data_IF_470086427715
#
_entry.id   IF_470086427715
#
_cell.length_a   1.000
_cell.length_b   1.000
_cell.length_c   1.000
_cell.angle_alpha   90.00
_cell.angle_beta   90.00
_cell.angle_gamma   90.00
#
_symmetry.space_group_name_H-M   'P 1'
#
loop_
_entity.id
_entity.type
_entity.pdbx_description
1 polymer ?
#
# COMPACT_ATOMS: atom_id res chain seq x y z
N UNK A 1 27.68 5.43 29.95
CA UNK A 1 28.31 6.42 28.90
C UNK A 1 29.49 5.27 28.22
N UNK A 2 30.19 4.48 28.26
CA UNK A 2 30.75 3.75 27.64
C UNK A 2 30.61 2.36 26.97
N UNK A 3 28.74 2.04 27.34
CA UNK A 3 28.25 1.56 26.66
C UNK A 3 27.89 2.42 25.14
N UNK A 4 27.35 3.59 25.32
CA UNK A 4 26.93 4.69 23.96
C UNK A 4 27.92 4.84 23.23
N UNK A 5 28.87 4.98 23.86
CA UNK A 5 30.17 5.65 22.64
C UNK A 5 30.49 4.43 22.03
N UNK A 6 30.96 3.26 22.52
CA UNK A 6 31.22 2.06 21.95
C UNK A 6 30.30 1.55 21.00
N UNK A 7 28.73 1.69 21.14
CA UNK A 7 27.48 1.58 20.38
C UNK A 7 27.94 2.45 19.22
N UNK A 8 27.58 3.69 19.57
CA UNK A 8 28.16 4.98 18.59
C UNK A 8 29.04 4.60 17.53
N UNK A 9 30.33 3.83 17.82
CA UNK A 9 31.23 4.36 17.34
C UNK A 9 31.09 3.21 15.66
N UNK A 10 30.47 1.89 16.92
CA UNK A 10 30.14 0.61 16.12
C UNK A 10 29.16 0.68 14.80
N UNK A 11 28.38 1.92 15.06
CA UNK A 11 26.76 2.53 13.64
C UNK A 11 27.90 3.44 13.32
N UNK A 12 28.91 3.87 13.23
CA UNK A 12 29.60 4.61 12.22
C UNK A 12 29.61 4.18 10.83
N UNK A 13 30.06 3.00 10.38
CA UNK A 13 30.09 2.48 9.32
C UNK A 13 28.55 2.13 8.64
N UNK A 14 27.56 1.69 9.20
CA UNK A 14 26.59 1.57 9.19
C UNK A 14 25.34 2.75 8.58
N UNK A 15 26.02 4.18 9.32
CA UNK A 15 25.68 5.12 9.01
C UNK A 15 25.97 5.75 7.87
N UNK A 16 27.11 5.48 7.63
CA UNK A 16 28.33 5.74 6.17
C UNK A 16 27.74 5.21 5.00
N UNK A 17 27.44 3.77 5.19
CA UNK A 17 26.47 2.51 4.20
C UNK A 17 25.24 3.95 3.94
N UNK A 18 24.35 3.67 4.91
CA UNK A 18 23.27 4.54 4.93
C UNK A 18 23.11 5.52 4.26
N UNK A 19 23.86 6.84 4.39
CA UNK A 19 24.03 7.45 3.65
C UNK A 19 24.65 7.08 2.17
N UNK A 20 25.46 6.95 2.01
CA UNK A 20 25.99 6.49 0.06
C UNK A 20 24.60 5.91 -0.30
N UNK A 21 23.91 4.67 0.43
CA UNK A 21 22.41 4.08 -0.37
C UNK A 21 21.34 5.47 -0.39
N UNK A 22 21.34 6.31 0.46
CA UNK A 22 20.60 7.51 0.31
C UNK A 22 20.60 8.25 -0.40
N UNK A 23 22.12 8.41 -0.73
CA UNK A 23 22.59 9.40 -2.10
C UNK A 23 22.31 8.71 -3.14
N UNK A 24 22.01 7.31 -3.15
CA UNK A 24 22.00 6.53 -4.85
C UNK A 24 20.28 6.59 -4.75
N UNK A 25 19.71 6.31 -3.74
CA UNK A 25 18.34 6.25 -3.82
C UNK A 25 17.83 7.85 -4.30
N UNK A 26 18.37 8.89 -3.35
CA UNK A 26 17.64 9.93 -3.59
C UNK A 26 18.76 11.15 -3.88
N UNK A 27 19.09 11.11 -4.98
CA UNK A 27 19.91 12.19 -5.65
C UNK A 27 20.07 13.45 -4.60
N UNK A 28 19.07 14.35 -4.95
CA UNK A 28 19.22 15.55 -3.63
C UNK A 28 19.82 15.47 -2.23
N UNK A 29 19.63 14.17 -1.69
CA UNK A 29 20.61 13.87 -0.48
C UNK A 29 21.66 14.37 -0.83
N UNK A 30 22.53 14.61 -2.06
CA UNK A 30 23.71 14.50 -2.61
C UNK A 30 23.76 15.77 -2.70
N UNK A 31 23.31 16.60 -2.82
CA UNK A 31 23.05 18.30 -3.45
C UNK A 31 24.12 19.21 -1.76
N UNK A 32 23.72 18.91 -0.84
CA UNK A 32 24.36 19.05 0.23
C UNK A 32 24.02 18.02 1.93
N UNK A 33 25.04 18.38 2.10
CA UNK A 33 25.34 17.11 3.43
C UNK A 33 24.26 17.18 4.27
N UNK A 34 23.77 18.10 4.65
CA UNK A 34 22.63 18.50 5.71
C UNK A 34 21.01 18.37 5.18
N UNK A 35 21.05 18.03 3.98
CA UNK A 35 19.51 18.13 2.98
C UNK A 35 18.50 16.95 3.53
N UNK A 36 19.44 16.19 4.07
CA UNK A 36 17.98 14.93 4.87
C UNK A 36 17.70 15.62 6.25
N UNK A 37 18.16 16.07 6.87
CA UNK A 37 17.78 16.92 7.95
C UNK A 37 17.06 17.78 7.74
N UNK A 38 16.99 18.83 7.06
CA UNK A 38 15.95 19.79 6.69
C UNK A 38 14.90 19.14 5.86
N UNK A 39 15.28 17.97 4.74
CA UNK A 39 13.48 17.30 4.95
C UNK A 39 12.93 16.64 5.93
N UNK A 40 13.54 16.15 6.84
CA UNK A 40 12.44 15.91 8.03
C UNK A 40 12.02 16.85 8.88
N UNK A 41 12.58 18.54 8.78
CA UNK A 41 11.72 19.61 9.58
C UNK A 41 10.86 20.16 8.37
N UNK A 42 11.05 19.81 7.36
CA UNK A 42 10.43 20.61 6.19
C UNK A 42 8.97 19.79 6.42
N UNK A 43 9.03 18.35 5.91
CA UNK A 43 8.20 17.41 6.23
C UNK A 43 7.59 17.65 7.41
N UNK A 44 7.74 17.39 8.78
CA UNK A 44 7.23 17.89 9.76
C UNK A 44 6.36 19.07 9.73
N UNK A 45 6.54 20.02 9.05
CA UNK A 45 5.99 21.78 8.95
C UNK A 45 4.62 21.52 7.68
N UNK A 46 5.11 20.15 7.29
CA UNK A 46 4.18 19.86 5.82
C UNK A 46 2.44 19.76 6.09
N UNK A 47 1.82 21.26 6.13
CA UNK A 47 0.24 21.20 6.56
C UNK A 47 -0.46 20.85 5.31
N UNK A 48 -0.20 20.17 4.58
CA UNK A 48 -1.28 19.42 3.60
C UNK A 48 -2.38 18.43 3.94
N UNK A 49 -3.76 18.78 3.19
CA UNK A 49 -5.08 18.31 3.71
C UNK A 49 -5.18 16.97 2.74
N UNK A 50 -4.75 15.78 3.05
CA UNK A 50 -5.07 14.89 2.28
C UNK A 50 -6.05 13.79 3.10
N UNK A 51 -7.37 13.08 2.02
CA UNK A 51 -8.00 12.18 2.99
C UNK A 51 -8.16 11.11 2.11
N UNK A 52 -8.14 10.12 3.68
CA UNK A 52 -8.19 8.99 3.83
C UNK A 52 -9.74 8.23 3.75
N UNK A 53 -9.61 7.00 3.93
CA UNK A 53 -10.79 6.20 4.12
C UNK A 53 -10.38 5.20 5.03
N UNK A 54 -10.95 4.92 5.82
CA UNK A 54 -11.02 3.44 6.94
C UNK A 54 -12.72 3.03 7.22
N UNK A 55 -13.25 1.81 6.92
CA UNK A 55 -13.96 1.33 7.04
C UNK A 55 -15.26 1.66 6.39
N UNK A 56 -15.27 2.70 5.50
CA UNK A 56 -16.31 3.01 4.70
C UNK A 56 -16.55 4.42 4.95
N UNK A 57 -15.77 4.99 5.86
CA UNK A 57 -16.06 6.52 6.80
C UNK A 57 -14.30 6.87 5.86
N UNK A 58 -14.77 8.14 5.05
CA UNK A 58 -13.46 9.25 4.86
C UNK A 58 -13.06 9.93 5.98
N UNK A 59 -12.04 9.88 6.67
CA UNK A 59 -11.36 10.36 7.13
C UNK A 59 -10.21 12.42 6.40
N UNK A 60 -9.76 13.17 7.49
CA UNK A 60 -8.83 13.78 7.10
C UNK A 60 -7.73 12.72 7.41
N UNK A 61 -6.08 13.07 7.59
CA UNK A 61 -5.32 12.37 7.50
C UNK A 61 -5.11 12.74 9.06
N UNK A 62 -5.20 13.69 9.67
CA UNK A 62 -4.92 14.57 11.09
C UNK A 62 -5.87 14.32 11.97
N UNK A 63 -7.13 13.44 11.47
CA UNK A 63 -8.75 13.32 12.37
C UNK A 63 -8.71 11.17 12.06
N UNK A 64 -7.83 10.68 11.52
CA UNK A 64 -7.82 9.16 11.80
C UNK A 64 -8.05 8.55 12.83
N UNK A 65 -8.83 7.60 13.04
CA UNK A 65 -8.57 6.39 14.36
C UNK A 65 -7.24 6.21 14.79
N UNK A 66 -6.97 6.10 16.06
CA UNK A 66 -5.41 5.90 16.33
C UNK A 66 -5.21 4.59 15.66
N UNK A 67 -6.46 3.32 15.30
CA UNK A 67 -6.48 2.11 15.67
C UNK A 67 -6.27 1.83 13.41
N UNK A 68 -6.30 3.15 12.83
CA UNK A 68 -5.89 3.16 11.41
C UNK A 68 -4.63 2.59 11.17
N UNK A 69 -3.71 2.47 11.44
CA UNK A 69 -2.24 2.20 11.22
C UNK A 69 -2.52 0.49 11.71
N UNK A 70 -2.77 0.21 12.55
CA UNK A 70 -3.24 -1.43 13.03
C UNK A 70 -3.97 -2.11 12.35
N UNK A 71 -4.79 -1.44 12.17
CA UNK A 71 -6.13 -2.04 10.91
C UNK A 71 -5.58 -2.48 9.61
N UNK A 72 -4.99 -1.20 9.11
CA UNK A 72 -4.07 -1.37 7.45
C UNK A 72 -3.45 -2.51 7.94
N UNK A 73 -2.50 -2.41 9.02
CA UNK A 73 -1.67 -3.47 8.52
C UNK A 73 -2.08 -5.05 9.07
N UNK A 74 -2.96 -5.34 9.70
CA UNK A 74 -4.00 -6.13 9.89
C UNK A 74 -4.68 -6.92 8.70
N UNK A 75 -5.14 -6.00 7.67
CA UNK A 75 -5.77 -6.34 6.57
C UNK A 75 -5.14 -6.45 5.13
N UNK A 76 -4.02 -5.93 4.96
CA UNK A 76 -3.12 -5.74 4.29
C UNK A 76 -2.03 -6.77 3.78
N UNK A 77 -1.50 -7.12 5.28
CA UNK A 77 -0.11 -7.93 5.66
C UNK A 77 -0.93 -9.61 5.37
N UNK A 78 -0.16 -10.72 4.65
CA UNK A 78 -0.92 -12.03 4.46
C UNK A 78 -1.23 -12.65 6.16
N UNK A 79 -1.73 -13.23 6.40
CA UNK A 79 -2.62 -14.34 7.33
C UNK A 79 -1.58 -15.24 8.08
N UNK A 80 -0.65 -15.60 6.83
CA UNK A 80 0.53 -16.26 7.59
C UNK A 80 1.43 -16.10 8.11
N UNK A 81 1.76 -14.62 7.42
CA UNK A 81 2.84 -14.02 7.94
C UNK A 81 2.79 -13.67 9.68
N UNK A 82 1.17 -13.03 9.92
CA UNK A 82 1.10 -12.90 11.74
C UNK A 82 1.43 -14.65 12.48
N UNK A 83 0.62 -15.44 11.89
CA UNK A 83 0.64 -16.79 12.20
C UNK A 83 2.15 -17.16 12.47
N UNK A 84 3.28 -16.96 11.31
CA UNK A 84 4.30 -17.45 11.54
C UNK A 84 4.88 -16.65 12.64
N UNK A 85 5.11 -15.04 12.76
CA UNK A 85 5.40 -13.80 13.72
C UNK A 85 5.12 -14.30 15.14
N UNK A 86 3.66 -15.02 15.45
CA UNK A 86 3.40 -15.36 16.83
C UNK A 86 3.59 -16.35 17.01
N UNK A 87 4.45 -17.19 16.42
CA UNK A 87 4.77 -18.64 16.74
C UNK A 87 6.70 -18.06 16.93
N UNK A 88 6.92 -17.20 17.03
CA UNK A 88 8.57 -17.03 16.76
C UNK A 88 8.56 -16.86 18.33
N UNK A 89 8.26 -16.77 19.27
CA UNK A 89 8.32 -15.71 20.66
C UNK A 89 8.63 -17.75 21.46
N UNK A 90 7.47 -18.08 21.11
CA UNK A 90 6.82 -19.61 21.80
C UNK A 90 8.19 -20.61 21.22
N UNK A 91 8.01 -20.50 19.91
CA UNK A 91 9.37 -21.54 19.45
C UNK A 91 10.38 -21.32 19.45
N UNK A 92 10.79 -20.04 20.24
CA UNK A 92 12.30 -19.89 20.65
C UNK A 92 12.76 -20.11 21.93
N UNK A 93 11.30 -20.84 22.72
CA UNK A 93 11.74 -21.31 24.04
C UNK A 93 12.06 -22.35 24.08
N UNK A 94 11.98 -23.35 22.89
CA UNK A 94 11.95 -24.92 23.08
C UNK A 94 13.37 -25.42 22.83
N UNK A 95 13.61 -26.46 23.26
CA UNK A 95 15.12 -27.08 23.36
C UNK A 95 15.68 -27.46 21.59
N UNK A 96 16.63 -26.79 21.71
CA UNK A 96 17.89 -27.13 20.31
C UNK A 96 17.64 -28.55 20.18
N UNK A 97 17.75 -28.99 19.35
CA UNK A 97 18.99 -30.64 19.00
C UNK A 97 20.34 -30.01 19.05
N UNK A 98 21.20 -31.06 19.21
CA UNK A 98 22.65 -30.77 19.20
C UNK A 98 22.71 -30.47 18.24
N UNK A 99 23.80 -29.13 17.98
CA UNK A 99 24.54 -28.95 16.83
C UNK A 99 23.83 -27.77 16.04
N UNK A 100 22.52 -26.96 16.37
CA UNK A 100 22.25 -25.86 16.02
C UNK A 100 22.63 -25.13 16.29
N UNK A 101 22.86 -23.88 15.31
CA UNK A 101 23.27 -22.53 15.52
C UNK A 101 22.47 -21.63 17.07
N UNK A 102 22.93 -20.94 17.82
CA UNK A 102 22.39 -20.19 18.61
C UNK A 102 21.22 -18.98 17.92
N UNK A 103 20.10 -19.15 18.71
CA UNK A 103 19.36 -17.53 17.77
C UNK A 103 19.82 -16.77 18.55
N UNK A 104 19.87 -15.78 18.16
CA UNK A 104 20.03 -14.86 17.95
C UNK A 104 19.27 -13.61 18.85
N UNK A 105 18.38 -14.07 19.92
CA UNK A 105 17.53 -13.92 20.44
C UNK A 105 17.74 -12.04 21.01
N UNK A 106 18.73 -11.34 20.54
CA UNK A 106 19.14 -9.88 20.21
C UNK A 106 18.36 -9.73 19.18
N UNK A 107 18.36 -10.42 17.83
CA UNK A 107 18.16 -10.13 16.77
C UNK A 107 16.64 -9.78 16.97
N UNK A 108 16.01 -11.06 16.88
CA UNK A 108 14.89 -11.04 17.40
C UNK A 108 13.97 -9.93 18.10
N UNK A 109 14.33 -9.91 19.38
CA UNK A 109 13.86 -8.93 20.11
C UNK A 109 13.90 -7.42 18.93
N UNK A 110 14.90 -7.29 18.96
CA UNK A 110 15.40 -5.72 17.77
C UNK A 110 14.15 -6.19 16.65
N UNK A 111 14.16 -7.14 15.87
CA UNK A 111 12.72 -7.41 14.80
C UNK A 111 11.16 -7.21 15.23
N UNK A 112 11.10 -7.62 16.44
CA UNK A 112 10.02 -7.30 16.97
C UNK A 112 9.83 -6.03 17.57
N UNK A 113 10.85 -5.30 18.29
CA UNK A 113 11.11 -3.83 18.25
C UNK A 113 10.74 -2.72 16.68
N UNK A 114 11.48 -3.47 15.94
CA UNK A 114 11.38 -2.75 14.70
C UNK A 114 9.71 -2.69 13.94
N UNK A 115 8.89 -4.19 14.57
CA UNK A 115 7.72 -4.60 13.70
C UNK A 115 6.55 -3.50 14.86
N UNK A 116 7.11 -4.06 16.07
CA UNK A 116 6.07 -3.28 16.93
C UNK A 116 5.82 -2.08 17.28
N UNK A 117 7.27 -1.32 17.79
CA UNK A 117 7.76 0.24 18.12
C UNK A 117 6.91 1.33 17.35
N UNK A 118 7.25 1.24 16.06
CA UNK A 118 6.90 2.67 15.13
C UNK A 118 5.07 2.48 15.08
N UNK A 119 4.53 1.29 14.76
CA UNK A 119 3.31 1.21 15.22
C UNK A 119 2.59 1.59 16.69
N UNK A 120 3.36 0.91 17.60
CA UNK A 120 2.67 1.55 19.25
C UNK A 120 2.79 3.20 19.33
N UNK A 121 4.02 3.47 18.72
CA UNK A 121 4.28 5.33 18.43
C UNK A 121 2.95 6.02 17.80
N UNK A 122 2.78 5.34 16.60
CA UNK A 122 2.01 6.34 15.88
C UNK A 122 0.50 6.08 16.72
N UNK A 123 -0.13 4.79 17.54
CA UNK A 123 -1.25 4.75 18.17
C UNK A 123 -1.28 6.06 19.09
N UNK A 124 -0.12 5.83 19.99
CA UNK A 124 0.29 6.71 21.07
C UNK A 124 0.13 8.14 20.72
N UNK A 125 0.79 8.77 19.73
CA UNK A 125 1.05 9.72 19.49
C UNK A 125 -0.05 10.21 18.67
N UNK A 126 -1.25 9.78 18.08
CA UNK A 126 -1.58 10.06 17.20
C UNK A 126 -1.62 10.68 15.88
N UNK A 127 -0.61 10.69 15.46
CA UNK A 127 0.20 11.30 14.27
C UNK A 127 -0.42 10.93 13.22
N UNK A 128 -1.00 12.12 11.93
CA UNK A 128 -1.36 11.60 10.76
C UNK A 128 -1.03 10.64 9.84
N UNK A 129 -2.47 10.08 9.21
CA UNK A 129 -2.23 8.85 8.71
C UNK A 129 -2.59 8.46 7.13
N UNK A 130 -2.61 8.62 6.18
CA UNK A 130 -2.79 8.55 5.37
C UNK A 130 -2.61 7.16 4.03
N UNK A 131 -3.22 6.85 3.15
CA UNK A 131 -2.95 6.08 2.16
C UNK A 131 -2.48 4.17 2.96
N UNK A 132 -3.49 4.41 3.55
CA UNK A 132 -2.92 2.83 4.27
C UNK A 132 -2.01 2.48 4.92
N UNK A 133 -1.70 1.09 5.03
CA UNK A 133 0.18 1.33 5.59
C UNK A 133 1.20 1.66 4.55
N UNK A 134 1.34 2.32 3.44
CA UNK A 134 2.21 2.70 3.19
C UNK A 134 3.63 3.64 4.02
N UNK A 135 3.40 4.01 4.58
CA UNK A 135 3.97 5.08 5.78
C UNK A 135 4.91 3.77 6.51
N UNK A 136 4.28 2.62 6.71
CA UNK A 136 4.48 1.43 7.36
C UNK A 136 4.90 0.87 7.28
N UNK A 137 5.58 0.62 5.64
CA UNK A 137 5.79 -0.65 4.93
C UNK A 137 6.81 -1.54 5.24
N UNK A 138 7.77 -0.49 5.90
CA UNK A 138 9.22 -0.99 6.43
C UNK A 138 9.13 -1.91 7.86
N UNK A 139 7.66 -2.32 8.31
CA UNK A 139 7.18 -2.89 9.37
C UNK A 139 7.25 -4.37 8.73
N UNK A 140 7.16 -4.44 7.41
CA UNK A 140 6.40 -5.80 6.83
C UNK A 140 8.07 -6.73 6.64
N UNK A 141 8.89 -6.05 6.34
CA UNK A 141 10.24 -7.20 6.20
C UNK A 141 10.25 -8.00 7.74
N UNK A 142 10.50 -6.73 8.85
CA UNK A 142 10.64 -7.26 10.32
C UNK A 142 9.56 -8.70 10.30
N UNK A 143 7.98 -8.23 10.20
CA UNK A 143 7.67 -9.32 10.13
C UNK A 143 7.77 -10.85 9.77
N UNK A 144 8.28 -10.57 8.88
CA UNK A 144 8.39 -11.55 7.73
C UNK A 144 9.84 -12.51 8.15
N UNK A 145 10.56 -11.77 8.38
CA UNK A 145 11.52 -12.51 9.54
C UNK A 145 11.15 -12.80 10.60
N UNK A 146 10.10 -12.41 11.43
CA UNK A 146 9.77 -13.21 12.71
C UNK A 146 9.02 -14.86 11.91
N UNK A 147 8.54 -13.94 10.97
CA UNK A 147 7.40 -15.58 10.65
C UNK A 147 8.13 -16.72 10.09
N UNK A 148 9.70 -16.42 9.31
CA UNK A 148 10.41 -17.52 8.88
C UNK A 148 10.74 -17.98 10.40
N UNK A 149 11.24 -17.54 11.56
CA UNK A 149 11.83 -17.90 12.74
C UNK A 149 11.07 -18.68 13.28
N UNK A 150 9.73 -18.30 13.00
CA UNK A 150 8.22 -19.11 13.72
C UNK A 150 7.93 -20.30 13.03
N UNK A 151 8.25 -20.45 11.86
CA UNK A 151 8.15 -21.65 10.61
C UNK A 151 8.84 -22.60 10.88
N UNK A 152 10.42 -21.97 10.79
CA UNK A 152 11.79 -22.66 10.83
C UNK A 152 11.25 -23.80 12.67
N UNK A 153 10.87 -23.23 13.44
CA UNK A 153 10.45 -23.93 14.52
C UNK A 153 9.48 -25.10 14.59
N UNK A 154 8.03 -24.61 13.53
CA UNK A 154 7.53 -25.45 13.64
C UNK A 154 7.96 -26.90 12.84
N UNK A 155 8.83 -26.57 11.82
CA UNK A 155 9.31 -27.55 11.09
C UNK A 155 10.25 -28.56 12.13
N UNK A 156 11.27 -28.05 12.89
CA UNK A 156 11.85 -28.84 13.88
C UNK A 156 10.58 -29.28 14.63
N UNK A 157 9.99 -28.69 14.72
CA UNK A 157 9.22 -29.53 16.10
C UNK A 157 8.45 -30.19 15.25
N UNK A 158 8.03 -30.64 14.44
CA UNK A 158 7.12 -31.41 13.21
C UNK A 158 8.17 -33.13 12.99
N UNK A 159 9.31 -32.27 12.99
CA UNK A 159 10.31 -33.35 12.68
C UNK A 159 10.85 -34.58 13.87
N UNK A 160 10.46 -33.71 15.28
CA UNK A 160 10.72 -34.48 15.91
C UNK A 160 9.36 -35.27 16.05
N UNK A 161 8.14 -35.23 15.85
CA UNK A 161 7.40 -36.45 15.63
C UNK A 161 7.36 -37.14 14.79
N UNK A 162 8.08 -36.76 13.56
CA UNK A 162 8.49 -37.86 12.40
C UNK A 162 8.46 -37.38 11.20
N UNK A 163 9.50 -37.70 10.13
CA UNK A 163 9.52 -37.11 8.77
C UNK A 163 7.96 -37.17 8.08
N UNK A 164 7.16 -37.61 8.24
CA UNK A 164 5.75 -37.78 7.32
C UNK A 164 5.29 -36.29 7.94
N UNK A 165 5.05 -36.19 9.37
CA UNK A 165 4.84 -34.59 9.57
C UNK A 165 5.47 -33.28 9.40
N UNK A 166 7.01 -33.85 9.43
CA UNK A 166 7.62 -32.78 8.77
C UNK A 166 6.96 -32.38 7.28
N UNK A 167 7.13 -33.22 6.53
CA UNK A 167 6.99 -32.86 4.75
C UNK A 167 5.28 -32.56 4.90
N UNK A 168 4.09 -33.31 5.79
CA UNK A 168 3.13 -32.51 5.56
C UNK A 168 2.67 -30.75 5.77
N UNK A 169 3.99 -30.64 6.94
CA UNK A 169 3.86 -28.91 7.57
C UNK A 169 4.91 -28.52 6.52
N UNK A 170 5.24 -28.83 5.99
CA UNK A 170 6.21 -28.32 4.78
C UNK A 170 5.28 -27.86 3.50
N UNK A 171 4.53 -28.91 2.96
CA UNK A 171 3.96 -28.75 2.17
C UNK A 171 2.93 -27.83 2.50
N UNK A 172 2.24 -28.16 3.69
CA UNK A 172 0.66 -27.28 4.05
C UNK A 172 1.40 -25.55 3.80
N UNK A 173 2.49 -25.35 4.57
CA UNK A 173 3.45 -24.44 4.06
C UNK A 173 3.04 -23.87 2.58
N UNK A 174 4.03 -24.12 1.85
CA UNK A 174 4.13 -24.36 0.55
C UNK A 174 3.27 -23.73 0.00
N UNK A 175 1.96 -24.53 0.22
CA UNK A 175 0.66 -24.47 -0.37
C UNK A 175 0.02 -22.94 -0.02
N UNK A 176 -0.06 -22.85 0.78
CA UNK A 176 -0.26 -21.31 1.84
C UNK A 176 0.45 -20.23 1.09
N UNK A 177 1.25 -20.42 0.92
CA UNK A 177 2.50 -19.45 -0.21
C UNK A 177 1.95 -19.36 -1.41
N UNK A 178 1.97 -20.36 -2.03
CA UNK A 178 1.85 -20.44 -3.07
C UNK A 178 0.54 -19.82 -3.36
N UNK A 179 -0.50 -20.16 -2.45
CA UNK A 179 -2.08 -19.27 -2.67
C UNK A 179 -2.09 -17.88 -2.57
N UNK A 180 -1.33 -17.40 -1.85
CA UNK A 180 -0.74 -16.11 -1.59
C UNK A 180 0.13 -15.67 -2.95
N UNK A 181 0.74 -16.12 -3.32
CA UNK A 181 1.53 -15.79 -4.63
C UNK A 181 0.78 -16.08 -5.95
N UNK A 182 0.02 -16.96 -6.02
CA UNK A 182 -1.58 -16.95 -7.32
C UNK A 182 -2.19 -15.61 -7.06
N UNK A 183 -2.65 -14.99 -5.88
CA UNK A 183 -3.51 -13.72 -5.08
C UNK A 183 -2.46 -12.76 -6.32
N UNK A 184 -1.24 -12.11 -5.79
CA UNK A 184 -0.32 -11.54 -6.64
C UNK A 184 -0.46 -11.38 -8.09
N UNK A 185 -0.33 -12.82 -8.53
CA UNK A 185 -0.46 -12.65 -9.68
C UNK A 185 -2.20 -12.62 -10.64
N UNK A 186 -3.02 -12.92 -9.71
CA UNK A 186 -4.22 -12.37 -10.11
C UNK A 186 -4.54 -10.61 -10.41
N UNK A 187 -3.56 -10.29 -9.19
CA UNK A 187 -3.93 -8.73 -9.01
C UNK A 187 -2.74 -8.02 -9.66
N UNK A 188 -2.23 -8.58 -10.87
CA UNK A 188 -1.16 -7.69 -11.70
C UNK A 188 -1.69 -7.06 -12.52
N UNK A 189 -1.46 -5.67 -13.03
CA UNK A 189 -0.14 -4.83 -12.47
C UNK A 189 -0.47 -4.33 -10.95
N UNK A 190 -1.73 -4.23 -10.17
CA UNK A 190 -2.22 -3.64 -8.89
C UNK A 190 -2.26 -4.62 -8.03
N UNK A 191 -1.44 -4.99 -7.49
CA UNK A 191 -0.30 -5.98 -6.47
C UNK A 191 -1.07 -5.49 -4.90
N UNK A 192 -0.70 -3.88 -4.91
CA UNK A 192 -1.04 -3.06 -3.80
C UNK A 192 -2.07 -2.94 -3.42
N UNK A 193 -3.44 -3.99 -4.42
CA UNK A 193 -4.72 -3.90 -4.06
C UNK A 193 -4.96 -4.87 -3.49
N UNK A 194 -3.82 -5.90 -3.13
CA UNK A 194 -4.29 -6.90 -2.13
C UNK A 194 -4.69 -6.83 -0.89
N UNK A 195 -5.56 -7.70 -0.19
CA UNK A 195 -6.68 -7.23 1.05
C UNK A 195 -6.50 -8.65 1.72
N UNK A 196 -7.14 -9.38 2.91
CA UNK A 196 -6.45 -10.26 2.99
C UNK A 196 -7.99 -11.11 3.45
N UNK A 197 -8.40 -12.43 3.99
CA UNK A 197 -9.24 -13.03 4.17
C UNK A 197 -10.12 -12.46 5.47
N UNK A 198 -9.08 -11.76 6.08
CA UNK A 198 -9.94 -10.59 7.10
C UNK A 198 -11.13 -9.51 7.23
N UNK A 199 -11.13 -9.20 6.04
CA UNK A 199 -11.77 -8.04 5.25
C UNK A 199 -12.71 -8.86 3.77
N UNK A 200 -12.54 -10.42 4.08
CA UNK A 200 -13.07 -10.80 2.32
C UNK A 200 -11.94 -10.76 1.18
N UNK A 201 -11.29 -10.37 1.58
CA UNK A 201 -10.23 -9.95 0.04
C UNK A 201 -10.22 -8.85 -0.58
N UNK A 202 -10.26 -8.08 -1.87
CA UNK A 202 -10.45 -7.56 -2.88
C UNK A 202 -11.72 -7.20 -2.73
N UNK A 203 -12.97 -7.39 -2.69
CA UNK A 203 -14.41 -7.29 -2.53
C UNK A 203 -14.80 -6.73 -1.91
N UNK A 204 -13.92 -7.53 -0.28
CA UNK A 204 -14.43 -6.68 0.80
C UNK A 204 -14.10 -5.79 1.25
N UNK A 205 -12.78 -5.49 0.50
CA UNK A 205 -11.91 -4.02 1.11
C UNK A 205 -12.88 -3.01 -0.01
N UNK A 206 -13.62 -3.11 -1.13
CA UNK A 206 -14.03 -2.21 -1.87
C UNK A 206 -15.03 -0.94 -1.18
N UNK A 207 -14.57 -0.11 -1.71
CA UNK A 207 -14.96 1.47 -1.07
C UNK A 207 -15.25 1.47 0.39
N UNK A 208 -14.49 0.62 1.43
CA UNK A 208 -14.42 0.50 2.49
C UNK A 208 -12.79 1.07 3.53
N UNK A 209 -12.11 0.40 2.28
CA UNK A 209 -10.52 0.40 2.54
C UNK A 209 -9.91 1.39 1.04
N UNK A 210 -8.95 1.72 1.54
CA UNK A 210 -7.91 2.46 0.41
C UNK A 210 -7.68 1.40 -0.75
N UNK A 211 -7.98 1.88 -1.79
CA UNK A 211 -7.98 1.16 -3.30
C UNK A 211 -7.31 1.84 -4.35
N UNK A 212 -7.40 2.16 -5.89
CA UNK A 212 -6.38 1.90 -6.63
C UNK A 212 -6.06 3.77 -6.22
N UNK A 213 -5.81 4.13 -5.20
CA UNK A 213 -5.27 5.66 -4.68
C UNK A 213 -4.24 6.01 -5.23
N UNK A 214 -3.21 5.17 -6.18
CA UNK A 214 -2.23 6.08 -6.80
C UNK A 214 -2.90 5.65 -8.49
N UNK A 215 -3.88 5.58 -9.14
CA UNK A 215 -4.31 5.32 -9.98
C UNK A 215 -3.54 4.56 -10.93
N UNK A 216 -3.23 3.89 -11.00
CA UNK A 216 -2.55 2.11 -11.51
C UNK A 216 -3.52 1.82 -12.81
N UNK A 217 -4.38 2.35 -12.77
CA UNK A 217 -5.73 1.68 -13.56
C UNK A 217 -5.72 3.20 -15.07
N UNK A 218 -4.76 4.39 -14.80
CA UNK A 218 -4.84 5.08 -15.52
C UNK A 218 -4.47 4.24 -17.30
N UNK A 219 -3.64 3.62 -17.42
CA UNK A 219 -2.90 3.25 -18.73
C UNK A 219 -4.12 2.74 -19.49
N UNK A 220 -4.82 1.57 -18.40
CA UNK A 220 -5.92 0.66 -19.24
C UNK A 220 -7.06 1.69 -19.60
N UNK A 221 -7.55 2.37 -18.44
CA UNK A 221 -8.80 3.68 -19.04
C UNK A 221 -8.35 4.26 -19.97
N UNK A 222 -7.21 4.47 -20.33
CA UNK A 222 -6.59 5.42 -21.51
C UNK A 222 -7.13 4.24 -22.69
N UNK A 223 -6.28 3.11 -22.46
CA UNK A 223 -6.48 1.94 -23.97
C UNK A 223 -8.17 1.94 -24.23
N UNK A 224 -8.82 1.78 -22.76
CA UNK A 224 -10.27 1.30 -22.93
C UNK A 224 -11.26 3.35 -23.79
N UNK A 225 -10.87 3.96 -23.16
CA UNK A 225 -11.74 5.31 -24.08
C UNK A 225 -10.64 5.01 -25.36
N UNK A 226 -9.65 5.13 -25.80
CA UNK A 226 -9.24 4.98 -27.03
C UNK A 226 -9.98 4.15 -28.02
N UNK A 227 -10.49 2.34 -27.24
CA UNK A 227 -11.03 1.43 -28.27
C UNK A 227 -12.29 2.28 -28.44
N UNK A 228 -12.78 2.72 -27.32
CA UNK A 228 -14.15 3.36 -27.59
C UNK A 228 -14.45 4.26 -28.47
N UNK A 229 -13.74 5.51 -28.35
CA UNK A 229 -13.23 6.78 -29.72
C UNK A 229 -13.12 6.50 -30.80
N UNK A 230 -12.23 5.60 -30.98
CA UNK A 230 -11.64 5.19 -32.49
C UNK A 230 -11.03 5.99 -32.78
N UNK A 231 -10.68 5.84 -34.44
CA UNK A 231 -9.74 7.10 -35.10
C UNK A 231 -10.76 8.35 -35.46
N UNK A 232 -11.11 9.21 -34.68
CA UNK A 232 -11.70 9.87 -35.51
C UNK A 232 -10.94 11.18 -35.98
N UNK A 233 -9.80 11.58 -35.44
CA UNK A 233 -8.92 12.80 -35.76
C UNK A 233 -9.49 13.90 -35.05
N UNK A 234 -10.58 14.11 -34.21
CA UNK A 234 -11.25 14.83 -33.17
C UNK A 234 -10.24 14.49 -31.37
N UNK A 235 -9.74 15.82 -31.21
CA UNK A 235 -9.23 15.65 -29.93
C UNK A 235 -9.80 15.71 -28.65
N UNK A 236 -10.58 14.99 -28.08
CA UNK A 236 -11.21 14.87 -27.02
C UNK A 236 -10.82 15.47 -25.90
N UNK A 237 -11.60 15.48 -24.80
CA UNK A 237 -11.12 16.35 -23.47
C UNK A 237 -11.63 15.71 -22.66
N UNK A 238 -10.28 15.37 -21.44
CA UNK A 238 -10.73 14.04 -20.46
C UNK A 238 -10.42 14.71 -19.16
N UNK A 239 -11.51 14.80 -18.21
CA UNK A 239 -11.18 14.60 -16.46
C UNK A 239 -10.73 13.69 -16.15
N UNK A 240 -9.76 13.72 -15.17
CA UNK A 240 -8.79 12.70 -14.70
C UNK A 240 -9.22 13.14 -12.78
N UNK A 241 -10.05 12.08 -12.36
CA UNK A 241 -10.27 12.16 -10.59
C UNK A 241 -8.53 11.61 -10.32
N UNK A 242 -7.73 11.59 -10.00
CA UNK A 242 -6.33 11.46 -10.14
C UNK A 242 -5.62 12.02 -10.57
N UNK A 243 -3.66 11.92 -10.45
CA UNK A 243 -2.85 12.52 -10.52
C UNK A 243 -2.73 12.98 -12.71
N UNK A 244 -2.24 13.76 -13.03
CA UNK A 244 -2.50 14.62 -13.92
C UNK A 244 -1.34 13.93 -14.90
N UNK A 245 -0.19 13.38 -14.19
CA UNK A 245 1.05 13.13 -15.08
C UNK A 245 0.89 11.82 -15.47
N UNK A 246 0.53 11.06 -14.72
CA UNK A 246 0.28 9.72 -14.63
C UNK A 246 -0.60 9.82 -16.12
N UNK A 247 -1.79 10.35 -16.49
CA UNK A 247 -2.58 10.81 -17.62
C UNK A 247 -2.49 10.95 -18.45
N UNK A 248 -1.34 12.01 -18.58
CA UNK A 248 -0.73 12.88 -19.42
C UNK A 248 0.39 11.86 -20.46
N UNK A 249 1.01 11.10 -19.41
CA UNK A 249 1.89 10.01 -19.64
C UNK A 249 1.18 8.87 -20.53
N UNK A 250 0.25 8.50 -19.98
CA UNK A 250 -0.28 7.11 -20.49
C UNK A 250 -1.42 7.37 -22.19
N UNK A 251 -1.86 9.16 -21.88
CA UNK A 251 -2.29 9.70 -23.26
C UNK A 251 -1.58 9.88 -24.35
N UNK A 252 -0.31 10.39 -24.17
CA UNK A 252 0.76 10.49 -25.26
C UNK A 252 0.39 11.47 -26.19
N UNK A 253 -0.41 12.30 -25.51
CA UNK A 253 -0.96 13.48 -26.37
C UNK A 253 -2.47 13.29 -27.46
N UNK A 254 -2.59 12.08 -27.37
CA UNK A 254 -3.87 11.44 -28.36
C UNK A 254 -5.29 12.54 -27.56
N UNK A 255 -5.24 12.53 -26.12
CA UNK A 255 -6.48 13.09 -25.67
C UNK A 255 -5.94 14.75 -24.85
N UNK A 256 -6.61 15.02 -24.36
CA UNK A 256 -6.04 16.62 -23.59
C UNK A 256 -6.65 16.44 -22.41
N UNK A 257 -5.96 16.80 -21.48
CA UNK A 257 -6.31 16.82 -20.03
C UNK A 257 -6.71 17.73 -19.72
N UNK A 258 -8.24 17.98 -18.92
CA UNK A 258 -8.75 19.24 -18.54
C UNK A 258 -9.07 19.29 -16.84
N UNK A 259 -8.86 20.77 -16.23
CA UNK A 259 -8.81 20.25 -14.81
C UNK A 259 -10.89 20.76 -14.75
N UNK A 260 -11.33 21.31 -15.48
CA UNK A 260 -12.42 21.43 -15.91
C UNK A 260 -13.46 19.99 -16.04
N UNK A 261 -13.80 19.35 -15.03
CA UNK A 261 -13.99 17.87 -15.46
C UNK A 261 -15.93 18.52 -15.57
N UNK A 262 -16.96 18.89 -15.22
CA UNK A 262 -17.79 19.00 -15.84
C UNK A 262 -18.15 19.17 -17.76
N UNK A 263 -17.00 20.36 -18.13
CA UNK A 263 -17.25 20.64 -19.51
C UNK A 263 -16.29 19.75 -19.82
N UNK A 264 -15.60 18.58 -19.42
CA UNK A 264 -15.02 17.54 -19.96
C UNK A 264 -15.91 16.30 -21.47
N UNK A 265 -15.10 15.93 -22.07
CA UNK A 265 -15.76 15.04 -23.25
C UNK A 265 -15.96 13.65 -22.06
N UNK A 266 -14.97 13.41 -21.89
CA UNK A 266 -15.19 11.93 -20.92
C UNK A 266 -14.37 11.77 -19.55
N UNK A 267 -14.73 11.29 -18.29
CA UNK A 267 -13.95 10.97 -17.45
C UNK A 267 -13.53 9.97 -16.75
N UNK A 268 -12.16 10.11 -16.82
CA UNK A 268 -11.50 8.83 -15.63
C UNK A 268 -11.31 8.92 -14.59
N UNK A 269 -11.83 7.84 -13.85
CA UNK A 269 -12.31 7.59 -12.22
C UNK A 269 -12.03 6.52 -11.65
N UNK A 270 -11.15 6.77 -10.82
CA UNK A 270 -11.01 5.08 -9.65
C UNK A 270 -12.30 5.28 -8.72
N UNK A 271 -12.67 3.72 -8.33
CA UNK A 271 -13.98 3.76 -7.09
C UNK A 271 -13.50 4.32 -5.85
N UNK A 272 -11.69 4.41 -6.24
CA UNK A 272 -11.32 4.42 -4.78
C UNK A 272 -11.96 6.29 -4.24
N UNK A 273 -12.36 6.31 -2.74
CA UNK A 273 -13.19 7.06 -2.14
C UNK A 273 -14.75 7.68 -2.62
N UNK A 274 -15.22 6.75 -3.72
CA UNK A 274 -16.39 6.89 -4.52
C UNK A 274 -15.92 7.88 -5.96
N UNK A 275 -14.77 8.19 -6.14
CA UNK A 275 -15.00 9.10 -7.08
C UNK A 275 -15.19 8.55 -8.69
N UNK A 276 -15.21 7.69 -8.82
CA UNK A 276 -16.27 7.28 -10.05
C UNK A 276 -18.08 7.59 -9.56
N UNK A 277 -18.19 7.90 -8.48
CA UNK A 277 -19.58 8.61 -8.44
C UNK A 277 -19.11 10.46 -7.87
N UNK A 278 -18.53 11.40 -8.71
CA UNK A 278 -18.40 12.61 -9.01
C UNK A 278 -19.24 13.25 -10.53
N UNK A 279 -18.70 12.28 -11.07
CA UNK A 279 -20.00 12.74 -11.88
C UNK A 279 -20.89 11.57 -12.42
N UNK A 280 -21.91 11.68 -13.06
CA UNK A 280 -22.89 10.52 -13.86
C UNK A 280 -23.18 9.95 -15.25
N UNK A 281 -22.02 10.37 -16.29
CA UNK A 281 -21.69 9.94 -16.91
C UNK A 281 -22.23 8.11 -17.35
N UNK A 282 -22.72 8.08 -18.28
CA UNK A 282 -22.69 6.55 -19.01
C UNK A 282 -21.13 5.86 -18.87
N UNK A 283 -20.83 4.68 -18.25
CA UNK A 283 -20.02 3.85 -18.22
C UNK A 283 -19.72 3.50 -19.73
N UNK A 284 -18.35 3.56 -20.55
CA UNK A 284 -18.27 3.14 -21.37
C UNK A 284 -16.87 1.90 -21.67
N UNK A 285 -16.50 2.45 -20.22
CA UNK A 285 -15.24 1.48 -20.11
C UNK A 285 -15.16 0.64 -18.46
N UNK A 286 -15.06 0.03 -18.15
CA UNK A 286 -14.86 -0.82 -17.06
C UNK A 286 -13.25 -1.53 -16.53
N UNK A 287 -12.59 -1.03 -15.78
CA UNK A 287 -11.29 -1.77 -14.80
C UNK A 287 -12.11 -2.39 -13.79
N UNK A 288 -11.69 -4.18 -13.62
CA UNK A 288 -11.85 -4.58 -12.81
C UNK A 288 -10.75 -5.53 -12.51
N UNK A 289 -10.59 -5.71 -10.69
CA UNK A 289 -9.91 -7.34 -10.83
C UNK A 289 -10.73 -8.23 -9.85
N UNK A 290 -10.20 -9.17 -9.53
CA UNK A 290 -10.84 -10.31 -8.94
C UNK A 290 -12.63 -10.24 -9.43
N UNK A 291 -13.51 -9.41 -10.17
CA UNK A 291 -14.77 -9.09 -10.22
C UNK A 291 -14.99 -7.68 -9.77
N UNK A 292 -14.08 -7.26 -9.02
CA UNK A 292 -14.11 -5.67 -7.81
C UNK A 292 -13.67 -4.50 -9.07
N UNK A 293 -14.37 -3.63 -9.13
CA UNK A 293 -14.49 -2.37 -10.06
C UNK A 293 -13.44 -1.57 -9.61
N UNK A 294 -12.30 -1.22 -10.17
CA UNK A 294 -11.56 -0.23 -9.57
C UNK A 294 -11.49 0.73 -10.26
N UNK A 295 -12.03 1.20 -11.63
CA UNK A 295 -11.98 2.13 -12.41
C UNK A 295 -13.04 1.92 -13.52
N UNK A 296 -13.19 3.38 -13.79
CA UNK A 296 -14.23 3.62 -14.58
C UNK A 296 -14.02 4.78 -15.77
N UNK A 297 -14.53 4.74 -17.14
CA UNK A 297 -14.09 5.71 -18.11
C UNK A 297 -16.02 6.53 -18.30
N UNK A 298 -16.60 7.46 -18.35
CA UNK A 298 -17.85 8.05 -18.20
C UNK A 298 -17.60 8.70 -19.44
N UNK A 299 -18.34 8.74 -20.26
CA UNK A 299 -18.65 9.55 -21.14
C UNK A 299 -19.85 10.62 -21.30
N UNK A 300 -19.32 11.93 -21.11
CA UNK A 300 -20.12 13.24 -20.39
C UNK A 300 -20.49 13.69 -22.08
N UNK A 301 -20.59 13.77 -22.93
CA UNK A 301 -21.17 13.89 -24.05
C UNK A 301 -22.67 14.02 -24.29
N UNK A 302 -22.86 15.17 -24.66
CA UNK A 302 -24.33 14.98 -24.88
C UNK A 302 -25.03 15.36 -23.36
N UNK A 303 -24.56 15.47 -22.28
CA UNK A 303 -25.23 15.44 -21.12
C UNK A 303 -24.97 17.04 -20.85
N UNK A 304 -26.22 17.45 -20.74
CA UNK A 304 -25.75 18.81 -19.92
C UNK A 304 -25.16 19.22 -18.71
N UNK A 305 -24.24 20.32 -18.35
CA UNK A 305 -23.62 20.08 -17.13
C UNK A 305 -24.35 20.29 -15.92
N UNK A 306 -25.20 20.26 -15.53
CA UNK A 306 -26.54 20.39 -14.43
C UNK A 306 -26.38 18.85 -14.31
N UNK A 307 -27.20 18.19 -15.37
CA UNK A 307 -26.78 16.73 -15.37
C UNK A 307 -25.52 15.67 -15.21
N UNK A 308 -24.73 16.34 -15.20
CA UNK A 308 -23.18 15.76 -14.95
C UNK A 308 -22.44 15.81 -13.83
N UNK A 309 -23.13 16.79 -12.32
CA UNK A 309 -22.94 16.77 -11.24
C UNK A 309 -23.67 16.15 -9.94
N UNK A 310 -23.44 16.72 -8.78
CA UNK A 310 -24.32 15.94 -7.98
C UNK A 310 -24.80 16.83 -7.02
N UNK A 311 -25.68 16.47 -6.60
CA UNK A 311 -26.45 16.67 -4.92
C UNK A 311 -26.08 17.06 -4.16
N UNK A 312 -25.07 16.03 -4.01
CA UNK A 312 -24.52 15.93 -2.72
C UNK A 312 -22.84 15.50 -2.69
N UNK A 313 -22.22 16.49 -2.68
CA UNK A 313 -20.85 16.76 -2.82
C UNK A 313 -19.72 16.90 -1.37
N UNK A 314 -19.63 16.76 -0.76
CA UNK A 314 -18.53 17.06 0.67
C UNK A 314 -17.89 18.39 0.36
N UNK A 315 -17.73 19.21 0.18
CA UNK A 315 -16.58 20.38 -0.01
C UNK A 315 -15.63 19.77 -0.15
N UNK A 316 -14.05 19.51 -0.69
CA UNK A 316 -12.76 19.30 -0.65
C UNK A 316 -12.39 17.65 -1.89
N UNK A 317 -13.59 17.34 -1.41
CA UNK A 317 -13.99 15.59 -2.39
C UNK A 317 -12.37 15.78 -4.16
N UNK A 318 -12.60 16.98 -4.48
CA UNK A 318 -11.33 16.79 -5.42
C UNK A 318 -9.78 16.41 -4.52
N UNK A 319 -9.44 15.47 -5.02
CA UNK A 319 -8.27 14.91 -5.17
C UNK A 319 -7.80 16.19 -6.38
N UNK A 320 -7.29 17.25 -6.08
CA UNK A 320 -6.17 18.10 -6.60
C UNK A 320 -4.95 17.40 -6.98
N UNK A 321 -4.15 18.15 -7.82
CA UNK A 321 -3.46 17.32 -8.84
C UNK A 321 -2.23 17.14 -7.81
#
# INVERSE_FOLDING_TARGET
MRFVWQSSLRFLPAIAVGYLVMIVAWPWAALAPLNPIRAIWTFAQFNYEIRTILAGTVYRMDAVPRWYVPVYLAVKVPLLVFAGALLAPVAMRWPRAAGEAPVRRDAMALMAFVALFPVALAVALHGPAFTGMRHFLFVVPALAVLAGAGFDRLLVATERVGPAAATATLAGLAALFLWNAQQLVRLHPHQYLFYNALVGGLEGASRRYEMDYWVNMIPEAVKGLAAHVGATGVRHTVGVCGERISFEHAARGRFQWTAGWLEADFFIAPTHMNCDRVLRGPIVFTIAREGVVIGVVQDLRGLPPHARGFADFPPGAAVKP
#
